data_IF_892955501062
#
_entry.id   IF_892955501062
#
_cell.length_a   1.000
_cell.length_b   1.000
_cell.length_c   1.000
_cell.angle_alpha   90.00
_cell.angle_beta   90.00
_cell.angle_gamma   90.00
#
_symmetry.space_group_name_H-M   'P 1'
#
loop_
_entity.id
_entity.type
_entity.pdbx_description
1 polymer ?
#
# COMPACT_ATOMS: atom_id res chain seq x y z
N UNK A 1 -23.90 12.75 6.48
CA UNK A 1 -23.15 11.96 7.34
C UNK A 1 -21.94 11.74 6.64
N UNK A 2 -20.71 11.33 7.17
CA UNK A 2 -19.58 11.48 7.19
C UNK A 2 -19.00 10.15 6.23
N UNK A 3 -18.37 9.83 5.27
CA UNK A 3 -17.73 8.85 4.33
C UNK A 3 -17.00 8.39 5.20
N UNK A 4 -16.93 7.20 5.65
CA UNK A 4 -16.06 5.77 6.48
C UNK A 4 -15.09 4.64 4.78
N UNK A 5 -14.05 4.60 5.69
CA UNK A 5 -12.78 3.94 4.84
C UNK A 5 -12.49 2.95 5.58
N UNK A 6 -13.03 1.81 6.20
CA UNK A 6 -12.95 0.59 7.07
C UNK A 6 -12.35 -0.57 6.34
N UNK A 7 -12.91 -0.69 4.75
CA UNK A 7 -12.51 -2.11 4.47
C UNK A 7 -10.93 -2.31 3.96
N UNK A 8 -10.54 -3.13 3.36
CA UNK A 8 -8.92 -3.27 3.31
C UNK A 8 -8.35 -2.63 2.24
N UNK A 9 -9.22 -2.38 0.96
CA UNK A 9 -8.89 -1.62 0.23
C UNK A 9 -9.18 -0.42 0.33
N UNK A 10 -9.68 0.17 1.52
CA UNK A 10 -9.79 2.05 1.90
C UNK A 10 -10.84 2.20 0.92
N UNK A 11 -11.89 1.88 0.41
CA UNK A 11 -12.93 2.14 -0.73
C UNK A 11 -13.90 3.33 0.50
N UNK A 12 -14.65 4.02 -0.43
CA UNK A 12 -15.69 5.00 -0.02
C UNK A 12 -16.79 4.29 0.45
N UNK A 13 -16.51 4.20 1.48
CA UNK A 13 -18.30 3.78 2.22
C UNK A 13 -19.08 4.61 2.56
N UNK A 14 -20.12 4.50 1.23
CA UNK A 14 -21.66 5.99 1.44
C UNK A 14 -22.32 5.71 2.63
N UNK A 15 -22.72 6.21 3.03
CA UNK A 15 -23.81 6.47 4.19
C UNK A 15 -25.07 6.42 3.23
N UNK A 16 -26.27 6.43 3.63
CA UNK A 16 -27.48 6.68 3.31
C UNK A 16 -28.01 8.61 3.20
N UNK A 17 -27.88 9.00 2.06
CA UNK A 17 -28.29 10.25 1.65
C UNK A 17 -26.55 11.39 1.89
N UNK A 18 -25.40 10.69 1.67
CA UNK A 18 -24.49 11.44 1.39
C UNK A 18 -23.91 11.15 0.21
N UNK A 19 -23.05 11.89 0.12
CA UNK A 19 -22.73 12.41 -0.84
C UNK A 19 -23.62 12.71 -2.49
N UNK A 20 -24.21 13.15 -1.94
CA UNK A 20 -25.59 14.03 -2.94
C UNK A 20 -25.02 14.77 -3.93
N UNK A 21 -25.38 14.15 -5.10
CA UNK A 21 -24.99 14.92 -6.69
C UNK A 21 -23.16 14.63 -6.79
N UNK A 22 -22.55 13.93 -5.84
CA UNK A 22 -21.54 13.16 -6.37
C UNK A 22 -20.91 11.75 -5.80
N UNK A 23 -22.16 11.31 -5.76
CA UNK A 23 -21.88 9.65 -5.82
C UNK A 23 -21.75 8.65 -6.79
N UNK A 24 -21.92 8.89 -8.25
CA UNK A 24 -21.69 8.05 -9.15
C UNK A 24 -20.57 8.94 -9.48
N UNK A 25 -19.71 9.59 -9.08
CA UNK A 25 -17.70 9.81 -9.12
C UNK A 25 -17.68 9.14 -8.10
N UNK A 26 -18.20 8.75 -6.77
CA UNK A 26 -17.73 8.02 -5.83
C UNK A 26 -17.53 6.84 -6.03
N UNK A 27 -18.29 6.35 -6.66
CA UNK A 27 -18.52 4.77 -6.90
C UNK A 27 -17.36 4.27 -7.88
N UNK A 28 -17.47 5.91 -9.29
CA UNK A 28 -16.65 5.07 -10.15
C UNK A 28 -15.23 5.11 -9.66
N UNK A 29 -15.12 6.08 -8.95
CA UNK A 29 -13.40 5.93 -7.94
C UNK A 29 -13.22 4.55 -7.41
N UNK A 30 -14.22 4.30 -6.53
CA UNK A 30 -14.14 3.10 -6.30
C UNK A 30 -13.92 1.65 -6.94
N UNK A 31 -14.64 1.73 -8.26
CA UNK A 31 -14.51 0.56 -9.09
C UNK A 31 -12.69 0.76 -9.92
N UNK A 32 -12.52 1.99 -9.79
CA UNK A 32 -11.25 2.15 -10.47
C UNK A 32 -10.52 1.78 -9.66
N UNK A 33 -10.01 1.91 -8.23
CA UNK A 33 -9.36 1.91 -7.02
C UNK A 33 -9.68 -0.21 -6.79
N UNK A 34 -10.82 -0.64 -7.15
CA UNK A 34 -10.87 -2.19 -7.15
C UNK A 34 -9.86 -2.88 -8.04
N UNK A 35 -9.65 -2.26 -9.38
CA UNK A 35 -9.18 -2.51 -10.32
C UNK A 35 -7.57 -2.23 -10.53
N UNK A 36 -7.24 -1.00 -9.93
CA UNK A 36 -6.14 -0.92 -9.07
C UNK A 36 -5.62 -2.16 -8.27
N UNK A 37 -6.38 -2.41 -7.28
CA UNK A 37 -5.75 -3.16 -6.66
C UNK A 37 -5.76 -4.69 -7.39
N UNK A 38 -5.95 -5.20 -8.24
CA UNK A 38 -5.79 -6.48 -9.06
C UNK A 38 -4.08 -5.63 -10.10
N UNK A 39 -4.09 -4.72 -10.21
CA UNK A 39 -3.13 -4.55 -10.78
C UNK A 39 -1.41 -4.37 -10.34
N UNK A 40 -0.33 -3.58 -10.82
CA UNK A 40 0.63 -2.84 -10.81
C UNK A 40 1.03 -2.15 -10.61
N UNK A 41 1.64 -1.62 -9.63
CA UNK A 41 2.14 -0.66 -9.20
C UNK A 41 3.96 -0.32 -8.60
N UNK A 42 4.06 0.72 -8.90
CA UNK A 42 5.86 0.98 -8.62
C UNK A 42 5.71 2.45 -7.38
N UNK A 43 6.62 2.12 -6.28
CA UNK A 43 6.93 3.01 -5.25
C UNK A 43 8.41 3.45 -5.35
N UNK A 44 9.38 4.51 -5.42
CA UNK A 44 10.03 5.14 -5.33
C UNK A 44 10.84 5.09 -3.88
N UNK A 45 11.75 4.31 -3.25
CA UNK A 45 12.35 5.02 -2.25
C UNK A 45 13.31 5.78 -1.88
N UNK A 46 13.41 6.93 -1.40
CA UNK A 46 14.16 7.81 -1.46
C UNK A 46 15.81 7.15 -0.94
N UNK A 47 16.65 7.94 -1.70
CA UNK A 47 18.36 7.11 -1.93
C UNK A 47 18.60 7.45 -0.56
N UNK A 48 19.12 6.36 -0.63
CA UNK A 48 19.93 6.00 0.92
C UNK A 48 19.00 6.17 2.02
N UNK A 49 17.46 6.11 1.93
CA UNK A 49 16.57 6.09 3.02
C UNK A 49 16.48 4.61 3.82
N UNK A 50 16.56 4.67 5.14
CA UNK A 50 16.52 3.51 6.41
C UNK A 50 15.25 3.06 6.25
N UNK A 51 14.34 4.18 5.88
CA UNK A 51 12.64 3.65 6.34
C UNK A 51 12.33 4.35 5.45
N UNK A 52 10.96 3.70 4.96
CA UNK A 52 9.94 3.90 4.25
C UNK A 52 8.41 3.80 4.42
N UNK A 53 7.59 4.48 3.99
CA UNK A 53 6.17 4.37 4.30
C UNK A 53 5.56 4.05 3.25
N UNK A 54 4.91 2.88 2.71
CA UNK A 54 3.81 2.94 2.10
C UNK A 54 2.84 3.36 2.45
N UNK A 55 1.66 4.03 2.57
CA UNK A 55 0.15 3.81 2.56
C UNK A 55 -0.60 3.89 1.39
N UNK A 56 -1.60 3.04 2.10
CA UNK A 56 -2.81 2.90 1.30
C UNK A 56 -3.55 4.24 1.63
N UNK A 57 -4.25 4.44 0.75
CA UNK A 57 -5.06 5.99 1.01
C UNK A 57 -6.17 5.72 1.16
N UNK A 58 -7.07 6.76 1.70
CA UNK A 58 -8.32 6.79 2.43
C UNK A 58 -9.20 6.57 0.57
N UNK A 59 -9.72 6.57 -0.32
CA UNK A 59 -10.64 6.43 -1.36
C UNK A 59 -9.56 6.92 -2.59
N UNK A 60 -8.86 7.05 -2.84
CA UNK A 60 -7.35 7.76 -3.30
C UNK A 60 -6.58 6.72 -4.02
N UNK A 61 -5.92 7.10 -5.19
CA UNK A 61 -4.63 6.23 -6.15
C UNK A 61 -3.61 6.04 -5.19
N UNK A 62 -3.07 5.12 -4.77
CA UNK A 62 -1.82 4.96 -4.73
C UNK A 62 -1.20 3.39 -4.58
N UNK A 63 0.58 3.30 -5.14
CA UNK A 63 1.33 2.25 -5.67
C UNK A 63 0.76 0.87 -4.64
N UNK A 64 0.89 1.54 -3.12
CA UNK A 64 0.43 0.68 -2.18
C UNK A 64 -0.75 -0.46 -2.26
N UNK A 65 -1.72 -0.56 -2.81
CA UNK A 65 -3.07 -0.89 -3.30
C UNK A 65 -2.57 -1.80 -4.21
N UNK A 66 -2.04 -1.86 -4.95
CA UNK A 66 -1.77 -2.86 -6.31
C UNK A 66 -1.14 -4.13 -5.81
N UNK A 67 -1.48 -5.34 -6.74
CA UNK A 67 -1.50 -6.35 -6.22
C UNK A 67 0.28 -7.11 -6.60
N UNK A 68 0.67 -6.40 -7.39
CA UNK A 68 1.66 -6.71 -7.66
C UNK A 68 2.70 -5.14 -7.52
N UNK A 69 3.13 -4.80 -6.27
CA UNK A 69 3.90 -3.80 -6.04
C UNK A 69 5.77 -3.94 -6.06
N UNK A 70 6.26 -3.09 -7.07
CA UNK A 70 7.47 -2.97 -7.00
C UNK A 70 8.44 -1.86 -6.57
N UNK A 71 9.06 -1.99 -5.73
CA UNK A 71 9.95 -0.95 -5.08
C UNK A 71 11.72 -0.71 -5.56
N UNK A 72 11.11 0.32 -6.33
CA UNK A 72 12.72 1.23 -6.68
C UNK A 72 13.40 2.12 -6.19
N UNK A 73 14.79 2.76 -6.40
CA UNK A 73 15.52 3.46 -5.93
C UNK A 73 16.96 2.89 -5.13
N UNK A 74 17.38 3.81 -5.10
CA UNK A 74 19.45 3.68 -5.02
C UNK A 74 19.04 3.71 -3.33
N UNK A 75 19.92 2.40 -2.54
CA UNK A 75 19.93 2.08 -1.12
C UNK A 75 21.53 1.73 -1.30
N UNK A 76 22.26 2.16 0.13
CA UNK A 76 23.28 2.01 0.66
C UNK A 76 23.50 0.74 1.60
N UNK A 77 21.79 0.58 2.93
CA UNK A 77 21.94 -0.18 3.68
C UNK A 77 20.25 -0.73 3.51
N UNK A 78 19.79 -1.62 3.99
CA UNK A 78 18.89 -2.32 3.86
C UNK A 78 17.65 -0.97 4.72
N UNK A 79 16.33 -0.90 3.52
CA UNK A 79 15.92 -0.07 4.30
C UNK A 79 14.54 -1.08 5.15
N UNK A 80 14.03 -0.09 5.81
CA UNK A 80 12.37 -0.77 6.36
C UNK A 80 11.48 -0.43 6.13
N UNK A 81 10.71 -1.78 5.39
CA UNK A 81 9.09 -0.47 4.69
C UNK A 81 7.85 -0.89 5.51
N UNK A 82 7.08 0.27 6.09
CA UNK A 82 6.17 0.03 6.70
C UNK A 82 5.06 -0.01 5.75
N UNK A 83 3.80 -0.68 6.10
CA UNK A 83 2.54 -0.73 5.02
C UNK A 83 1.59 0.01 6.05
N UNK A 84 0.84 1.21 6.09
CA UNK A 84 0.04 1.33 6.70
C UNK A 84 -1.35 1.88 6.02
N UNK A 85 -2.51 2.42 6.66
CA UNK A 85 -3.61 2.99 5.83
C UNK A 85 -4.03 4.30 6.32
N UNK A 86 -4.98 4.17 5.36
CA UNK A 86 -5.51 5.64 5.77
C UNK A 86 -5.12 7.01 5.88
N UNK A 87 -4.83 7.49 6.78
CA UNK A 87 -4.21 8.88 7.03
C UNK A 87 -3.20 8.87 8.46
N UNK A 88 -3.03 7.75 8.62
CA UNK A 88 -2.46 7.38 10.16
C UNK A 88 -1.42 6.53 9.89
N UNK A 89 0.18 6.05 10.00
CA UNK A 89 1.39 5.88 9.78
C UNK A 89 0.95 4.29 11.11
N UNK A 90 0.48 4.66 11.81
CA UNK A 90 0.00 3.79 12.83
C UNK A 90 -1.04 2.93 12.70
N UNK A 91 -1.92 3.03 11.65
CA UNK A 91 -3.05 1.96 11.36
C UNK A 91 -2.69 1.00 10.23
N UNK A 92 -2.80 -0.43 11.41
CA UNK A 92 -2.11 -1.70 10.82
C UNK A 92 -3.31 -2.72 10.38
N UNK A 93 -4.21 -2.04 10.13
CA UNK A 93 -5.75 -3.08 9.84
C UNK A 93 -5.48 -3.69 8.79
N UNK A 94 -5.05 -3.11 7.73
CA UNK A 94 -4.91 -4.10 6.29
C UNK A 94 -4.98 -5.02 6.40
N UNK A 95 -5.86 -6.31 5.91
CA UNK A 95 -5.68 -7.77 5.76
C UNK A 95 -5.88 -8.02 3.72
N UNK A 96 -4.68 -8.30 3.59
CA UNK A 96 -4.15 -8.22 1.94
C UNK A 96 -3.26 -9.20 1.53
N UNK A 97 -3.29 -9.56 0.33
CA UNK A 97 -2.28 -10.16 -0.20
C UNK A 97 -1.26 -9.30 -0.96
N UNK A 98 -0.03 -9.35 -1.74
CA UNK A 98 1.27 -8.59 -2.25
C UNK A 98 1.85 -9.44 -2.79
N UNK A 99 2.55 -9.18 -4.29
CA UNK A 99 3.27 -9.91 -5.03
C UNK A 99 4.57 -8.87 -4.66
N UNK A 100 5.61 -8.80 -4.13
CA UNK A 100 6.41 -8.01 -4.00
C UNK A 100 7.85 -7.45 -4.33
N UNK A 101 8.03 -6.86 -5.29
CA UNK A 101 9.61 -6.99 -6.29
C UNK A 101 10.30 -5.63 -5.49
N UNK A 102 11.61 -6.43 -4.99
CA UNK A 102 12.90 -5.50 -4.58
C UNK A 102 13.52 -5.04 -5.85
N UNK A 103 13.16 -4.39 -7.11
CA UNK A 103 14.15 -3.63 -7.94
C UNK A 103 14.86 -2.36 -7.95
N UNK A 104 15.66 -2.09 -6.69
CA UNK A 104 16.30 -0.89 -6.01
C UNK A 104 17.77 -1.79 -6.43
N UNK A 105 18.15 -0.84 -6.58
CA UNK A 105 19.88 -0.88 -7.13
C UNK A 105 20.76 -0.66 -5.67
N UNK A 106 21.65 -0.72 -5.46
CA UNK A 106 23.16 -0.93 -4.19
C UNK A 106 23.25 -2.26 -3.42
N UNK A 107 22.30 -3.49 -3.91
CA UNK A 107 22.10 -4.77 -3.90
C UNK A 107 21.69 -4.94 -2.27
N UNK A 108 20.51 -3.90 -1.70
CA UNK A 108 20.60 -4.08 -0.33
C UNK A 108 18.92 -4.33 -0.05
N UNK A 109 18.62 -5.34 0.94
CA UNK A 109 17.44 -5.95 1.66
C UNK A 109 16.52 -4.51 1.70
N UNK A 110 15.24 -4.92 1.48
CA UNK A 110 14.08 -4.36 1.73
C UNK A 110 13.64 -5.16 2.76
N UNK A 111 12.95 -4.69 4.07
CA UNK A 111 12.40 -5.58 5.03
C UNK A 111 10.68 -5.00 5.63
N UNK A 112 10.11 -5.86 4.54
CA UNK A 112 8.36 -5.19 5.27
C UNK A 112 7.48 -5.51 6.48
N UNK A 113 7.07 -4.32 6.82
CA UNK A 113 6.14 -4.62 8.20
C UNK A 113 5.11 -4.04 8.08
N UNK A 114 4.44 -4.45 9.21
CA UNK A 114 3.25 -3.73 9.54
C UNK A 114 2.98 -3.09 10.60
N UNK A 115 4.06 -2.45 11.19
CA UNK A 115 4.22 -2.20 12.54
C UNK A 115 4.30 -3.09 13.51
N UNK A 116 3.76 -4.50 13.69
CA UNK A 116 4.02 -5.40 14.82
C UNK A 116 3.95 -6.85 14.17
N UNK A 117 4.84 -8.17 15.01
CA UNK A 117 4.81 -8.96 13.90
C UNK A 117 5.85 -9.61 13.91
N UNK A 118 6.00 -10.75 12.28
CA UNK A 118 6.82 -10.58 11.92
C UNK A 118 7.16 -9.81 10.59
N UNK A 119 8.65 -9.84 10.75
CA UNK A 119 8.80 -8.98 9.27
C UNK A 119 9.27 -9.79 8.04
N UNK A 120 8.90 -9.53 6.86
CA UNK A 120 9.85 -10.13 5.67
C UNK A 120 10.68 -9.14 5.11
N UNK A 121 11.79 -10.31 5.16
CA UNK A 121 13.01 -9.84 4.26
C UNK A 121 13.06 -10.27 2.51
N UNK A 122 13.34 -9.09 1.74
CA UNK A 122 12.93 -9.59 0.33
C UNK A 122 14.50 -8.73 -0.15
N UNK A 123 15.53 -9.77 -0.51
CA UNK A 123 16.95 -9.52 -1.23
C UNK A 123 16.68 -8.67 -2.47
N UNK A 124 17.64 -7.87 -2.82
CA UNK A 124 17.80 -7.04 -3.99
C UNK A 124 17.26 -8.54 -5.48
N UNK A 125 16.47 -7.76 -6.44
CA UNK A 125 15.99 -8.64 -7.95
C UNK A 125 15.40 -9.83 -7.10
N UNK A 126 14.72 -10.05 -5.82
CA UNK A 126 13.75 -10.69 -5.41
C UNK A 126 12.32 -9.96 -5.65
N UNK A 127 10.76 -11.72 -5.78
CA UNK A 127 9.92 -10.80 -5.38
C UNK A 127 9.67 -12.30 -4.27
N UNK A 128 8.72 -11.92 -3.67
CA UNK A 128 8.30 -12.47 -2.70
C UNK A 128 6.40 -12.27 -2.45
N UNK A 129 5.78 -13.15 -2.62
CA UNK A 129 4.54 -13.23 -1.96
C UNK A 129 4.36 -13.26 -0.42
N UNK A 130 3.60 -11.91 0.16
CA UNK A 130 3.39 -11.50 1.22
C UNK A 130 1.98 -11.14 1.63
N UNK A 131 1.39 -11.83 3.06
CA UNK A 131 0.30 -11.07 3.44
C UNK A 131 0.21 -10.19 4.64
N UNK A 132 -1.03 -9.23 5.01
CA UNK A 132 -0.87 -8.93 6.26
C UNK A 132 -2.69 -9.43 6.78
N UNK A 133 -2.70 -10.13 7.97
CA UNK A 133 -3.88 -10.61 8.88
C UNK A 133 -4.58 -9.43 9.37
N UNK A 134 -4.31 -7.91 9.35
CA UNK A 134 -4.62 -7.21 9.98
C UNK A 134 -3.72 -6.69 11.17
#
# INVERSE_FOLDING_TARGET
MASTYVNDLRLNEMATGDQSGSWGTVTNTNLELIGDAFGYGTEVITTNANDHETLIANGAVDAGRSMFLKYTGALDSPCTITISAGTSSTDFTINKLWFIENATTGSQNIIITSGSGANVTIPAGHTKCIYTDG
#
